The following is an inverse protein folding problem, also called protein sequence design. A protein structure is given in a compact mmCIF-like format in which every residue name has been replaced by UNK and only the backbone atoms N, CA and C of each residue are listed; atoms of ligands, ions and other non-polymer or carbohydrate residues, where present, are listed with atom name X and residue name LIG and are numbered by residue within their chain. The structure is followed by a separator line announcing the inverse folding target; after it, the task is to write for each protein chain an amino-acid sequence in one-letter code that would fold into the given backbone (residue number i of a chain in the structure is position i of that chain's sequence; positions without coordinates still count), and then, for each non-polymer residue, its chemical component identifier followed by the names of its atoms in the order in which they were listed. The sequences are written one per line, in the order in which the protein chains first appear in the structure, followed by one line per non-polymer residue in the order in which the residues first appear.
data_IF_588717799591
#
_entry.id   IF_588717799591
#
_cell.length_a   1.000
_cell.length_b   1.000
_cell.length_c   1.000
_cell.angle_alpha   90.00
_cell.angle_beta   90.00
_cell.angle_gamma   90.00
#
_symmetry.space_group_name_H-M   'P 1'
#
loop_
_entity.id
_entity.type
_entity.pdbx_description
1 polymer ?
#
# COMPACT_ATOMS: atom_id res chain seq x y z
N UNK A 1 7.34 -13.81 21.52
CA UNK A 1 7.81 -13.14 20.20
C UNK A 1 6.58 -13.45 19.40
N UNK A 2 5.89 -14.24 19.08
CA UNK A 2 4.60 -13.74 17.94
C UNK A 2 3.26 -13.00 18.24
N UNK A 3 3.00 -12.87 19.80
CA UNK A 3 2.37 -11.55 20.25
C UNK A 3 3.00 -10.57 20.02
N UNK A 4 4.50 -10.74 20.51
CA UNK A 4 5.08 -9.13 20.87
C UNK A 4 5.15 -8.58 18.83
N UNK A 5 4.56 -8.91 18.00
CA UNK A 5 4.84 -8.74 16.31
C UNK A 5 6.11 -8.56 16.25
N UNK A 6 7.31 -9.03 16.59
CA UNK A 6 9.09 -9.19 16.13
C UNK A 6 9.04 -10.17 15.85
N UNK A 7 10.06 -9.97 14.68
CA UNK A 7 10.94 -11.44 14.33
C UNK A 7 12.02 -12.10 14.99
N UNK A 8 12.48 -11.27 15.49
CA UNK A 8 13.96 -11.76 16.39
C UNK A 8 13.59 -12.24 17.97
N UNK A 9 13.59 -12.89 18.06
CA UNK A 9 13.79 -13.70 19.53
C UNK A 9 14.76 -12.94 20.20
N UNK A 10 13.91 -12.38 21.33
CA UNK A 10 14.82 -11.86 22.45
C UNK A 10 14.93 -12.71 23.63
N UNK A 11 16.05 -12.03 24.50
CA UNK A 11 16.41 -12.57 25.95
C UNK A 11 14.84 -12.50 26.89
N UNK A 12 14.05 -11.19 27.16
CA UNK A 12 13.05 -10.92 27.49
C UNK A 12 12.02 -12.02 27.25
N UNK A 13 11.59 -12.46 25.83
CA UNK A 13 11.04 -13.63 25.40
C UNK A 13 10.92 -14.98 26.24
N UNK A 14 12.47 -15.28 26.63
CA UNK A 14 12.70 -16.79 26.93
C UNK A 14 12.59 -16.34 28.23
N UNK A 15 12.76 -15.62 29.00
CA UNK A 15 12.47 -15.12 30.41
C UNK A 15 10.71 -14.94 30.85
N UNK A 16 10.36 -14.18 30.21
CA UNK A 16 8.63 -14.67 29.85
C UNK A 16 8.21 -16.11 29.80
N UNK A 17 8.99 -16.60 28.93
CA UNK A 17 8.35 -17.77 28.74
C UNK A 17 8.97 -19.05 30.10
N UNK A 18 9.64 -19.17 30.51
CA UNK A 18 10.53 -19.06 32.27
C UNK A 18 9.49 -18.61 33.18
N UNK A 19 9.19 -17.74 33.35
CA UNK A 19 8.38 -17.47 34.18
C UNK A 19 7.01 -18.16 34.03
N UNK A 20 6.40 -18.39 32.98
CA UNK A 20 5.22 -18.66 32.70
C UNK A 20 5.27 -20.45 32.97
N UNK A 21 6.80 -21.37 32.82
CA UNK A 21 6.61 -22.73 32.86
C UNK A 21 7.23 -22.70 34.46
N UNK A 22 7.24 -21.52 35.33
CA UNK A 22 7.72 -22.00 37.01
C UNK A 22 8.63 -22.02 36.85
N UNK A 23 9.72 -21.16 36.37
CA UNK A 23 11.17 -21.35 36.49
C UNK A 23 11.80 -20.19 36.70
N UNK A 24 13.13 -20.25 37.35
CA UNK A 24 13.35 -18.71 37.77
C UNK A 24 14.15 -18.37 36.42
N UNK A 25 13.93 -17.35 36.15
CA UNK A 25 14.24 -16.25 35.03
C UNK A 25 16.03 -16.11 35.30
N UNK A 26 16.69 -16.19 34.20
CA UNK A 26 18.33 -15.92 34.22
C UNK A 26 18.50 -14.56 33.99
N UNK A 27 19.27 -14.23 34.63
CA UNK A 27 19.51 -13.00 35.32
C UNK A 27 20.95 -12.23 34.87
N UNK A 28 21.80 -10.95 34.04
CA UNK A 28 22.55 -10.96 33.33
C UNK A 28 22.61 -10.66 31.88
N UNK A 29 21.46 -11.35 31.48
CA UNK A 29 21.47 -11.61 29.75
C UNK A 29 20.60 -9.87 29.41
N UNK A 30 20.49 -9.02 30.08
CA UNK A 30 19.55 -8.38 29.60
C UNK A 30 20.47 -6.93 28.89
N UNK A 31 22.22 -7.19 29.22
CA UNK A 31 23.09 -6.10 27.98
C UNK A 31 22.80 -6.25 26.57
N UNK A 32 22.65 -5.47 25.85
CA UNK A 32 22.81 -5.46 24.50
C UNK A 32 23.94 -5.85 23.72
N UNK A 33 24.88 -6.57 24.61
CA UNK A 33 26.11 -6.41 23.88
C UNK A 33 26.01 -8.46 23.95
N UNK A 34 26.33 -8.69 22.73
CA UNK A 34 26.70 -10.05 22.33
C UNK A 34 27.97 -10.72 23.26
N UNK A 35 27.36 -12.02 24.29
CA UNK A 35 28.63 -12.64 24.53
C UNK A 35 29.67 -12.95 23.31
N UNK A 36 31.26 -12.40 24.25
CA UNK A 36 32.43 -12.97 23.14
C UNK A 36 32.98 -14.05 23.61
N UNK A 37 32.50 -15.65 22.85
CA UNK A 37 33.46 -17.11 23.20
C UNK A 37 34.46 -16.75 22.41
N UNK A 38 35.67 -16.90 23.20
CA UNK A 38 36.90 -16.94 22.98
C UNK A 38 37.07 -18.60 23.18
N UNK A 39 37.44 -19.54 21.75
CA UNK A 39 37.73 -20.56 21.81
C UNK A 39 39.82 -21.25 22.26
N UNK A 40 39.63 -21.84 22.68
CA UNK A 40 40.87 -22.29 23.08
C UNK A 40 40.82 -23.85 23.41
N UNK A 41 42.39 -24.66 23.08
CA UNK A 41 42.37 -26.14 22.63
C UNK A 41 43.76 -26.21 23.85
N UNK A 42 42.69 -27.11 24.92
CA UNK A 42 43.78 -27.99 25.88
C UNK A 42 43.80 -29.44 25.39
N UNK A 43 44.75 -30.33 25.45
CA UNK A 43 44.76 -31.60 25.09
C UNK A 43 44.20 -32.25 24.34
N UNK A 44 44.12 -31.49 23.01
CA UNK A 44 43.17 -32.00 21.71
C UNK A 44 41.85 -31.57 21.98
N UNK A 45 41.21 -30.74 22.57
CA UNK A 45 39.44 -30.52 23.01
C UNK A 45 39.56 -29.25 22.91
N UNK A 46 38.59 -28.97 22.04
CA UNK A 46 38.26 -27.28 22.21
C UNK A 46 37.30 -27.15 23.34
N UNK A 47 37.72 -26.14 23.62
CA UNK A 47 36.79 -25.64 24.88
C UNK A 47 36.33 -23.73 24.86
N UNK A 48 35.17 -23.41 24.75
CA UNK A 48 34.55 -22.16 24.83
C UNK A 48 34.29 -21.66 25.72
N UNK A 49 35.16 -20.52 26.23
CA UNK A 49 35.24 -19.70 27.57
C UNK A 49 34.34 -18.15 27.01
N UNK A 50 34.03 -17.65 27.85
CA UNK A 50 33.35 -15.75 27.88
C UNK A 50 34.69 -15.24 28.61
N UNK A 51 35.07 -14.33 28.10
CA UNK A 51 36.40 -13.60 28.35
C UNK A 51 35.74 -12.03 29.42
N UNK A 52 35.48 -12.28 30.44
CA UNK A 52 34.77 -11.01 30.78
C UNK A 52 36.31 -9.80 31.41
N UNK A 53 36.18 -8.87 30.96
CA UNK A 53 37.23 -8.09 31.35
C UNK A 53 36.49 -7.45 32.98
N UNK A 54 37.56 -6.81 33.50
CA UNK A 54 37.29 -6.45 34.83
C UNK A 54 37.31 -4.56 34.35
N UNK A 55 36.62 -4.21 34.66
CA UNK A 55 36.07 -2.48 34.72
C UNK A 55 36.19 -1.73 35.66
N UNK A 56 37.26 -0.91 35.80
CA UNK A 56 36.64 -0.24 36.74
C UNK A 56 35.79 0.82 37.18
N UNK A 57 35.22 0.93 38.63
CA UNK A 57 33.81 1.61 38.97
C UNK A 57 33.72 3.33 38.59
N UNK A 58 35.21 3.92 38.55
CA UNK A 58 34.88 5.20 38.17
C UNK A 58 35.15 5.36 36.55
N UNK A 59 35.49 4.47 35.80
CA UNK A 59 35.15 4.67 34.52
C UNK A 59 34.13 4.27 34.52
N UNK A 60 32.81 3.54 35.19
CA UNK A 60 31.65 3.14 34.72
C UNK A 60 31.06 4.81 35.29
N UNK A 61 31.15 5.30 36.51
CA UNK A 61 30.52 6.47 36.85
C UNK A 61 30.62 7.63 36.12
N UNK A 62 31.82 7.41 35.41
CA UNK A 62 32.40 8.68 34.38
C UNK A 62 31.36 9.03 33.18
N UNK A 63 31.12 7.49 33.03
CA UNK A 63 30.56 7.01 31.54
C UNK A 63 29.55 8.39 31.34
N UNK A 64 29.38 8.92 29.76
CA UNK A 64 28.52 9.79 29.43
C UNK A 64 26.95 9.05 29.22
N UNK A 65 25.80 9.90 29.97
CA UNK A 65 24.16 8.91 29.66
C UNK A 65 24.41 8.98 28.24
N UNK A 66 23.42 7.87 27.95
CA UNK A 66 23.37 7.63 26.37
C UNK A 66 22.19 8.58 25.92
N UNK A 67 22.23 8.67 24.55
CA UNK A 67 21.22 9.66 23.73
C UNK A 67 20.18 8.93 23.48
N UNK A 68 18.83 9.72 24.28
CA UNK A 68 17.47 9.50 24.46
C UNK A 68 17.41 9.48 22.74
N UNK A 69 16.04 8.37 22.68
CA UNK A 69 15.84 8.19 21.10
C UNK A 69 14.32 9.49 21.40
N UNK A 70 14.01 9.93 19.86
CA UNK A 70 12.81 10.96 19.75
C UNK A 70 11.55 9.55 20.37
N UNK A 71 10.25 10.71 20.67
CA UNK A 71 9.21 10.27 20.52
C UNK A 71 8.38 9.63 19.55
N UNK A 72 7.68 8.74 19.99
CA UNK A 72 6.70 8.05 18.93
C UNK A 72 5.64 8.65 18.27
N UNK A 73 6.55 8.77 16.73
CA UNK A 73 5.26 9.90 15.97
C UNK A 73 4.98 8.92 14.68
N UNK A 74 3.88 8.92 14.22
CA UNK A 74 3.15 8.51 12.74
C UNK A 74 3.36 9.08 11.65
N UNK A 75 3.80 8.51 10.61
CA UNK A 75 3.87 9.76 9.28
C UNK A 75 3.35 8.74 8.35
N UNK A 76 1.98 9.34 7.69
CA UNK A 76 1.08 8.62 6.94
C UNK A 76 1.51 8.95 5.51
N UNK A 77 0.98 8.24 4.56
CA UNK A 77 1.95 8.58 3.39
C UNK A 77 0.73 7.18 2.48
N UNK A 78 0.37 7.93 0.85
CA UNK A 78 -0.37 6.25 -0.21
C UNK A 78 0.41 5.32 -0.63
N UNK A 79 -0.12 4.36 0.24
CA UNK A 79 0.93 3.13 -0.42
C UNK A 79 0.55 2.77 -1.69
N UNK A 80 -0.91 2.83 -2.22
CA UNK A 80 -1.41 2.28 -3.20
C UNK A 80 -2.93 3.17 -4.12
N UNK A 81 -2.46 3.45 -4.72
CA UNK A 81 -3.61 3.91 -5.42
C UNK A 81 -4.06 3.11 -6.66
N UNK A 82 -5.71 2.78 -6.56
CA UNK A 82 -6.42 1.77 -7.87
C UNK A 82 -5.40 0.93 -8.08
N UNK A 83 -5.11 0.30 -6.96
CA UNK A 83 -3.92 -0.84 -6.52
C UNK A 83 -2.97 -0.89 -7.35
N UNK A 84 -2.60 0.53 -7.80
CA UNK A 84 -0.97 1.28 -8.42
C UNK A 84 -0.10 1.89 -6.96
N UNK A 85 0.96 1.08 -6.92
CA UNK A 85 1.90 2.23 -5.70
C UNK A 85 2.81 3.16 -6.85
N UNK A 86 2.65 4.66 -6.13
CA UNK A 86 2.85 5.56 -6.53
C UNK A 86 4.79 5.69 -6.50
N UNK A 87 5.17 6.39 -7.22
CA UNK A 87 6.63 6.50 -6.99
C UNK A 87 7.13 7.51 -6.06
N UNK A 88 6.71 7.51 -5.01
CA UNK A 88 7.15 8.12 -3.54
C UNK A 88 8.50 8.12 -3.08
N UNK A 89 9.32 8.56 -2.55
CA UNK A 89 10.38 8.15 -1.76
C UNK A 89 10.49 7.32 -0.60
N UNK A 90 8.54 7.40 0.07
CA UNK A 90 8.42 6.23 0.90
C UNK A 90 8.07 4.64 0.13
N UNK A 91 8.21 4.77 -0.78
CA UNK A 91 7.63 3.06 -1.55
C UNK A 91 8.90 2.72 -2.50
N UNK A 92 8.82 1.39 -2.04
CA UNK A 92 9.82 0.52 -2.59
C UNK A 92 10.08 0.78 -4.05
N UNK A 93 11.16 1.12 -4.89
CA UNK A 93 10.75 0.67 -6.76
C UNK A 93 10.58 -1.10 -6.80
N UNK A 94 10.14 -0.78 -7.57
CA UNK A 94 9.66 -2.33 -8.15
C UNK A 94 11.10 -3.19 -8.20
N UNK A 95 11.68 -2.93 -8.36
CA UNK A 95 13.41 -4.04 -8.07
C UNK A 95 13.62 -4.34 -6.94
N UNK A 96 13.46 -3.34 -5.80
CA UNK A 96 13.80 -3.30 -4.43
C UNK A 96 12.34 -4.84 -3.85
N UNK A 97 11.37 -4.21 -4.56
CA UNK A 97 10.15 -5.19 -4.05
C UNK A 97 10.52 -6.76 -4.87
N UNK A 98 11.08 -6.93 -6.02
CA UNK A 98 11.61 -8.04 -6.44
C UNK A 98 12.62 -8.54 -5.50
N UNK A 99 13.27 -8.04 -5.01
CA UNK A 99 14.79 -8.85 -3.95
C UNK A 99 14.17 -9.23 -2.67
N UNK A 100 13.36 -8.32 -2.13
CA UNK A 100 12.55 -8.82 -0.84
C UNK A 100 11.38 -9.96 -1.22
N UNK A 101 10.98 -10.03 -2.18
CA UNK A 101 10.47 -11.30 -2.74
C UNK A 101 10.90 -11.98 -2.34
N UNK A 102 12.41 -12.47 -3.35
CA UNK A 102 13.16 -13.84 -3.57
C UNK A 102 13.76 -13.77 -2.12
N UNK A 103 14.19 -12.52 -1.19
CA UNK A 103 15.08 -12.70 0.10
C UNK A 103 13.86 -13.59 0.98
N UNK A 104 12.24 -13.64 1.42
CA UNK A 104 11.40 -13.91 2.01
C UNK A 104 11.70 -15.30 1.30
N UNK A 105 11.58 -15.50 -0.24
CA UNK A 105 11.42 -17.33 -0.20
C UNK A 105 12.77 -17.99 0.18
N UNK A 106 13.98 -17.47 0.04
CA UNK A 106 14.73 -18.17 0.66
C UNK A 106 14.86 -18.69 2.27
N UNK A 107 14.14 -17.94 3.20
CA UNK A 107 13.73 -18.38 4.06
C UNK A 107 13.14 -19.62 4.67
N UNK A 108 12.24 -20.09 3.37
CA UNK A 108 11.33 -21.38 3.51
C UNK A 108 12.32 -22.52 2.85
N UNK A 109 12.60 -22.52 1.78
CA UNK A 109 13.04 -23.40 1.27
C UNK A 109 14.18 -23.71 0.39
N UNK A 110 15.40 -24.55 0.99
CA UNK A 110 16.71 -24.58 0.43
C UNK A 110 16.45 -26.02 -1.00
N UNK A 111 16.09 -25.10 -2.34
CA UNK A 111 16.30 -26.32 -3.15
C UNK A 111 16.74 -25.25 -4.90
N UNK A 112 17.42 -25.53 -5.35
CA UNK A 112 18.30 -25.25 -6.17
C UNK A 112 17.86 -25.38 -7.27
N UNK A 113 17.13 -24.32 -8.48
CA UNK A 113 17.22 -24.90 -10.00
C UNK A 113 17.16 -23.22 -10.48
N UNK A 114 18.04 -22.79 -11.49
CA UNK A 114 18.07 -21.51 -12.10
C UNK A 114 17.05 -21.23 -13.07
N UNK A 115 16.31 -20.42 -13.01
CA UNK A 115 15.80 -19.65 -14.56
C UNK A 115 16.19 -18.03 -14.69
N UNK A 116 16.84 -18.11 -15.89
CA UNK A 116 17.39 -17.22 -16.67
C UNK A 116 16.45 -15.95 -16.64
N UNK A 117 17.21 -14.70 -16.48
CA UNK A 117 16.62 -13.17 -15.99
C UNK A 117 16.32 -12.91 -18.45
N UNK A 118 14.86 -13.15 -18.15
CA UNK A 118 14.26 -12.54 -19.60
C UNK A 118 13.26 -11.53 -19.11
N UNK A 119 13.52 -10.32 -20.58
CA UNK A 119 13.35 -8.91 -19.66
C UNK A 119 11.38 -9.34 -19.60
N UNK A 120 10.66 -8.61 -18.78
CA UNK A 120 9.30 -8.43 -18.57
C UNK A 120 9.44 -6.80 -18.96
N UNK A 121 9.66 -5.90 -20.16
CA UNK A 121 8.78 -4.75 -20.68
C UNK A 121 7.14 -5.01 -19.92
N UNK A 122 7.39 -4.62 -18.36
CA UNK A 122 5.65 -3.76 -18.45
C UNK A 122 5.72 -2.68 -18.07
N UNK A 123 5.11 -2.53 -19.52
CA UNK A 123 4.23 -1.16 -19.90
C UNK A 123 2.68 -1.38 -19.03
N UNK A 124 2.38 -1.12 -17.78
CA UNK A 124 1.23 -1.24 -17.40
C UNK A 124 0.55 -0.15 -18.15
N UNK A 125 -0.11 -0.47 -19.41
CA UNK A 125 -1.35 0.38 -19.74
C UNK A 125 -2.66 -0.66 -19.62
N UNK A 126 -3.10 -0.46 -18.11
CA UNK A 126 -3.99 -1.21 -17.62
C UNK A 126 -5.22 -0.64 -17.94
N UNK A 127 -5.37 -2.02 -19.18
CA UNK A 127 -6.51 -2.15 -19.85
C UNK A 127 -7.60 -2.70 -18.72
N UNK A 128 -8.38 -1.72 -18.00
CA UNK A 128 -9.31 -2.11 -16.78
C UNK A 128 -10.09 -3.43 -17.88
N UNK A 129 -9.63 -4.60 -16.92
CA UNK A 129 -10.64 -6.17 -17.31
C UNK A 129 -11.83 -5.61 -16.67
N UNK A 130 -12.20 -4.85 -17.78
CA UNK A 130 -14.22 -4.71 -17.61
C UNK A 130 -15.15 -5.85 -17.68
N UNK A 131 -15.56 -6.68 -17.07
CA UNK A 131 -16.57 -7.56 -17.03
C UNK A 131 -17.61 -7.52 -18.13
N UNK A 132 -17.77 -8.39 -18.97
CA UNK A 132 -19.23 -8.00 -19.63
C UNK A 132 -20.44 -7.32 -19.21
N UNK A 133 -20.42 -8.03 -17.84
CA UNK A 133 -21.65 -6.93 -16.68
C UNK A 133 -21.75 -5.90 -17.28
N UNK A 134 -20.38 -5.14 -16.34
CA UNK A 134 -20.17 -4.23 -15.99
C UNK A 134 -20.00 -3.26 -17.33
N UNK A 135 -19.81 -3.50 -18.19
CA UNK A 135 -19.75 -2.87 -20.07
C UNK A 135 -21.11 -2.91 -20.18
N UNK A 136 -22.12 -4.04 -19.78
CA UNK A 136 -23.68 -3.85 -20.39
C UNK A 136 -24.66 -3.38 -19.58
N UNK A 137 -23.71 -2.61 -18.02
CA UNK A 137 -24.53 -1.93 -16.96
C UNK A 137 -24.36 -0.33 -17.27
N UNK A 138 -22.90 -0.23 -17.98
CA UNK A 138 -22.73 1.14 -18.30
C UNK A 138 -23.03 1.50 -19.91
N UNK A 139 -23.39 0.73 -20.85
CA UNK A 139 -24.26 1.12 -21.77
C UNK A 139 -25.75 1.08 -21.33
N UNK A 140 -26.66 0.54 -20.38
CA UNK A 140 -27.71 0.35 -20.63
C UNK A 140 -27.92 2.00 -19.52
N UNK A 141 -26.77 2.44 -18.71
CA UNK A 141 -27.22 3.47 -17.82
C UNK A 141 -26.81 4.63 -18.55
N UNK A 142 -26.12 5.01 -19.14
CA UNK A 142 -26.00 6.12 -20.71
C UNK A 142 -27.09 6.18 -21.43
N UNK A 143 -27.75 5.22 -22.13
CA UNK A 143 -28.70 5.13 -22.51
C UNK A 143 -30.14 5.21 -21.91
N UNK A 144 -29.95 4.77 -20.75
CA UNK A 144 -31.19 4.91 -20.04
C UNK A 144 -31.69 7.10 -19.60
N UNK A 145 -30.12 6.94 -18.87
CA UNK A 145 -29.98 8.73 -18.74
C UNK A 145 -30.20 9.56 -20.13
N UNK A 146 -30.55 9.22 -20.98
CA UNK A 146 -30.59 10.06 -22.19
C UNK A 146 -31.93 9.44 -22.97
N UNK A 147 -33.00 8.28 -22.15
CA UNK A 147 -34.01 8.37 -22.71
C UNK A 147 -35.10 9.47 -22.48
N UNK A 148 -35.81 9.54 -22.54
CA UNK A 148 -37.44 10.64 -22.32
C UNK A 148 -38.08 9.57 -21.39
N UNK A 149 -37.16 8.40 -21.09
CA UNK A 149 -38.41 7.65 -19.89
C UNK A 149 -38.48 8.30 -18.62
N UNK A 150 -39.07 9.83 -17.61
CA UNK A 150 -38.58 9.85 -16.19
C UNK A 150 -38.41 8.82 -15.10
N UNK A 151 -39.03 7.79 -15.40
CA UNK A 151 -39.00 6.38 -14.24
C UNK A 151 -37.23 5.66 -14.64
N UNK A 152 -37.03 5.48 -16.02
CA UNK A 152 -36.00 4.94 -16.18
C UNK A 152 -34.86 5.98 -15.73
N UNK A 153 -34.84 7.05 -15.91
CA UNK A 153 -33.77 8.34 -15.67
C UNK A 153 -33.87 7.91 -14.39
N UNK A 154 -34.74 8.17 -13.34
CA UNK A 154 -34.45 7.90 -11.66
C UNK A 154 -34.14 6.70 -11.52
N UNK A 155 -34.02 5.70 -11.87
CA UNK A 155 -33.79 4.62 -11.54
C UNK A 155 -32.10 4.69 -11.65
N UNK A 156 -31.93 5.01 -12.87
CA UNK A 156 -30.24 4.93 -13.41
C UNK A 156 -29.68 6.42 -12.41
N UNK A 157 -30.24 7.03 -11.83
CA UNK A 157 -29.45 7.94 -10.61
C UNK A 157 -29.27 7.32 -9.41
N UNK A 158 -30.52 6.16 -9.18
CA UNK A 158 -30.18 5.93 -7.48
C UNK A 158 -29.73 4.70 -8.04
N UNK A 159 -29.45 4.02 -9.07
CA UNK A 159 -28.46 2.81 -8.95
C UNK A 159 -27.01 3.46 -8.96
N UNK A 160 -27.11 4.55 -9.89
CA UNK A 160 -24.98 5.25 -9.82
C UNK A 160 -25.13 5.87 -8.31
N UNK A 161 -26.03 6.04 -7.19
CA UNK A 161 -25.99 6.62 -6.14
C UNK A 161 -26.02 5.82 -5.10
N UNK A 162 -26.61 4.62 -5.22
CA UNK A 162 -26.14 4.04 -3.85
C UNK A 162 -25.33 2.53 -4.17
N UNK A 163 -24.78 2.35 -6.17
CA UNK A 163 -24.07 1.06 -6.16
C UNK A 163 -22.66 1.10 -5.55
N UNK A 164 -22.29 -0.05 -4.79
CA UNK A 164 -20.94 0.07 -4.68
C UNK A 164 -19.75 -0.27 -5.52
N UNK A 165 -20.19 -1.10 -6.45
CA UNK A 165 -19.23 -2.23 -7.13
C UNK A 165 -18.89 -0.92 -8.50
N UNK A 166 -19.21 0.24 -8.44
CA UNK A 166 -18.76 0.95 -9.56
C UNK A 166 -17.97 2.03 -9.56
N UNK A 167 -16.97 1.16 -8.73
CA UNK A 167 -15.49 1.61 -8.80
C UNK A 167 -14.74 1.49 -9.85
N UNK A 168 -14.80 0.87 -10.78
CA UNK A 168 -13.74 0.37 -12.04
C UNK A 168 -14.74 1.32 -13.23
N UNK A 169 -15.58 1.41 -13.03
CA UNK A 169 -16.85 2.33 -14.10
C UNK A 169 -16.52 3.74 -14.28
N UNK A 170 -16.01 4.44 -12.62
CA UNK A 170 -15.70 5.78 -12.52
C UNK A 170 -14.88 6.31 -13.75
N UNK A 171 -13.80 6.07 -13.81
CA UNK A 171 -13.18 6.86 -14.93
C UNK A 171 -13.73 6.64 -16.31
N UNK A 172 -14.38 5.41 -16.81
CA UNK A 172 -15.33 5.57 -18.11
C UNK A 172 -16.63 7.03 -18.04
N UNK A 173 -17.44 6.80 -17.03
CA UNK A 173 -18.46 7.68 -16.29
C UNK A 173 -17.58 9.09 -17.00
N UNK A 174 -16.35 9.04 -16.17
CA UNK A 174 -16.12 10.89 -16.22
C UNK A 174 -15.65 11.34 -17.41
N UNK A 175 -15.22 10.28 -18.36
CA UNK A 175 -14.59 10.38 -20.00
C UNK A 175 -15.84 10.65 -20.67
N UNK A 176 -16.94 10.04 -19.92
CA UNK A 176 -18.29 10.05 -21.11
C UNK A 176 -18.57 11.12 -20.83
N UNK A 177 -19.32 12.10 -20.06
CA UNK A 177 -19.36 13.43 -18.97
C UNK A 177 -18.65 14.32 -20.01
N UNK A 178 -17.45 13.85 -19.83
CA UNK A 178 -16.39 14.91 -20.62
C UNK A 178 -16.72 15.21 -21.99
N UNK A 179 -16.77 14.07 -22.86
CA UNK A 179 -17.17 13.88 -24.07
C UNK A 179 -17.86 14.70 -24.70
N UNK A 180 -19.09 14.01 -23.57
CA UNK A 180 -20.51 14.37 -24.15
C UNK A 180 -20.90 15.96 -24.01
N UNK A 181 -20.44 16.49 -22.89
CA UNK A 181 -20.25 18.42 -22.90
C UNK A 181 -19.65 18.91 -23.51
N UNK A 182 -18.72 17.93 -24.17
CA UNK A 182 -17.14 19.11 -24.75
C UNK A 182 -18.52 18.90 -26.05
N UNK A 183 -19.28 17.88 -26.77
CA UNK A 183 -19.55 17.73 -28.18
C UNK A 183 -20.95 18.62 -28.59
N UNK A 184 -21.67 18.96 -27.40
CA UNK A 184 -23.01 18.94 -26.85
C UNK A 184 -23.26 20.16 -26.21
N UNK A 185 -22.27 20.92 -26.10
CA UNK A 185 -23.13 22.10 -25.53
C UNK A 185 -24.06 23.52 -26.29
N UNK A 186 -24.51 22.51 -27.23
CA UNK A 186 -25.90 23.89 -27.13
C UNK A 186 -27.12 23.13 -26.59
N UNK A 187 -27.07 22.04 -26.22
CA UNK A 187 -28.46 21.00 -26.01
C UNK A 187 -28.16 21.17 -24.17
N UNK A 188 -29.58 21.98 -23.73
CA UNK A 188 -29.50 21.64 -22.21
C UNK A 188 -30.20 20.54 -21.63
N UNK A 189 -31.10 19.72 -22.15
CA UNK A 189 -31.43 18.84 -21.61
C UNK A 189 -30.02 17.22 -21.16
N UNK A 190 -29.39 17.42 -22.61
CA UNK A 190 -28.26 16.46 -22.25
C UNK A 190 -27.06 17.12 -21.44
N UNK A 191 -26.90 18.30 -21.19
CA UNK A 191 -26.26 18.71 -20.06
C UNK A 191 -26.53 18.65 -18.80
N UNK A 192 -28.05 19.00 -18.53
CA UNK A 192 -28.86 19.00 -17.48
C UNK A 192 -28.61 17.28 -16.79
N UNK A 193 -28.62 16.40 -17.50
CA UNK A 193 -28.53 14.90 -18.01
C UNK A 193 -27.65 14.72 -16.87
N UNK A 194 -26.16 15.34 -17.62
CA UNK A 194 -25.10 14.94 -17.53
C UNK A 194 -24.30 16.12 -15.73
N UNK A 195 -24.91 16.78 -16.08
CA UNK A 195 -24.34 17.53 -14.39
C UNK A 195 -25.49 16.67 -13.41
N UNK A 196 -26.27 16.12 -13.33
CA UNK A 196 -27.33 15.44 -12.68
C UNK A 196 -26.63 13.72 -12.68
N UNK A 197 -25.84 13.34 -13.88
CA UNK A 197 -25.25 12.11 -13.10
C UNK A 197 -23.82 12.22 -12.49
N UNK A 198 -22.97 13.63 -12.59
CA UNK A 198 -21.92 13.84 -12.13
C UNK A 198 -22.45 14.36 -10.22
N UNK A 199 -24.09 14.92 -9.85
CA UNK A 199 -24.24 14.79 -9.03
C UNK A 199 -24.35 13.66 -7.91
N UNK A 200 -24.96 12.75 -9.03
CA UNK A 200 -25.69 11.34 -8.49
C UNK A 200 -24.55 10.46 -8.16
N UNK A 201 -23.04 10.41 -9.27
CA UNK A 201 -21.62 9.86 -8.25
C UNK A 201 -21.05 10.53 -7.31
N UNK A 202 -21.11 12.01 -7.05
CA UNK A 202 -20.26 12.55 -5.97
C UNK A 202 -21.36 12.36 -4.74
N UNK A 203 -22.36 12.03 -5.08
CA UNK A 203 -23.23 11.29 -3.66
C UNK A 203 -22.81 10.19 -3.05
N UNK A 204 -22.31 9.28 -4.16
CA UNK A 204 -22.12 8.00 -3.50
C UNK A 204 -20.77 7.68 -2.66
N UNK A 205 -21.02 7.39 -1.09
CA UNK A 205 -20.33 7.57 0.05
C UNK A 205 -19.55 5.83 -0.26
N UNK A 206 -20.00 5.10 -1.19
CA UNK A 206 -18.92 4.28 -1.72
C UNK A 206 -17.78 3.92 -2.44
N UNK A 207 -17.97 5.29 -3.16
CA UNK A 207 -16.77 5.63 -4.14
C UNK A 207 -15.49 6.85 -3.78
N UNK A 208 -14.34 6.22 -3.87
CA UNK A 208 -13.11 6.72 -3.94
C UNK A 208 -12.61 8.10 -4.60
N UNK A 209 -13.70 8.90 -4.45
CA UNK A 209 -13.50 10.24 -6.05
C UNK A 209 -12.39 10.91 -6.38
N UNK A 210 -11.97 11.61 -4.87
CA UNK A 210 -11.05 11.86 -4.64
C UNK A 210 -9.53 12.11 -5.86
N UNK A 211 -9.35 10.46 -6.02
CA UNK A 211 -8.27 10.50 -7.51
C UNK A 211 -9.03 11.37 -8.65
N UNK A 212 -9.89 11.52 -8.86
CA UNK A 212 -10.49 11.62 -10.79
C UNK A 212 -10.86 13.43 -10.28
N UNK A 213 -11.34 14.23 -8.97
CA UNK A 213 -11.25 15.74 -9.35
C UNK A 213 -10.29 15.91 -9.58
N UNK A 214 -8.63 15.52 -9.63
CA UNK A 214 -7.56 16.37 -10.82
C UNK A 214 -7.60 15.68 -11.91
N UNK A 215 -8.54 14.62 -12.28
CA UNK A 215 -8.21 14.58 -13.66
C UNK A 215 -9.53 15.70 -14.20
N UNK A 216 -10.68 15.84 -13.96
CA UNK A 216 -11.59 16.85 -14.34
C UNK A 216 -10.97 18.15 -14.35
N UNK A 217 -10.49 18.39 -13.57
CA UNK A 217 -9.30 20.01 -13.62
C UNK A 217 -8.24 19.65 -14.77
N UNK A 218 -7.15 18.90 -15.06
CA UNK A 218 -6.24 18.66 -15.94
C UNK A 218 -6.91 19.30 -17.54
N UNK A 219 -8.01 18.19 -17.40
CA UNK A 219 -8.23 18.60 -19.28
C UNK A 219 -9.42 19.69 -19.23
N UNK A 220 -9.42 20.49 -18.33
CA UNK A 220 -10.06 22.16 -18.62
C UNK A 220 -8.81 23.10 -19.55
N UNK A 221 -7.06 22.28 -18.40
CA UNK A 221 -6.50 23.26 -18.96
C UNK A 221 -5.67 23.10 -20.50
N UNK A 222 -6.08 21.86 -20.92
CA UNK A 222 -6.01 21.37 -21.74
C UNK A 222 -6.70 21.76 -23.15
N UNK A 223 -7.97 21.47 -23.00
CA UNK A 223 -9.21 21.86 -23.82
C UNK A 223 -8.76 23.49 -24.07
N UNK A 224 -8.68 24.72 -23.12
CA UNK A 224 -8.06 25.96 -22.88
C UNK A 224 -7.07 25.91 -24.08
N UNK A 225 -6.40 25.28 -24.06
CA UNK A 225 -4.73 25.52 -24.97
C UNK A 225 -4.98 24.77 -27.02
N UNK A 226 -6.05 24.38 -26.58
CA UNK A 226 -6.25 23.48 -28.20
C UNK A 226 -7.24 24.62 -29.16
N UNK A 227 -7.70 25.98 -28.43
CA UNK A 227 -9.13 26.73 -29.68
C UNK A 227 -7.57 27.50 -30.77
N UNK A 228 -8.90 27.73 -31.41
CA UNK A 228 -7.77 27.13 -32.92
C UNK A 228 -7.27 29.12 -33.41
N UNK A 229 -5.83 28.55 -33.81
CA UNK A 229 -5.16 30.09 -34.12
C UNK A 229 -5.97 29.68 -35.76
#
# INVERSE_FOLDING_TARGET
MRHSKRVKLTVDDVNAALRVKNVEPLYGYTHGETPKFRKTTLNSTEIYFDEDEEIDFDSVLNKPLPKIPLDVTFTAHWLAIEGIQPAIPQNPTPNDAKAELLSKRTKTHTSSNGITTDQVNVKPLVKHVLSKELQMYFERITEAILSDNERLQSQAFESLRLDPGLHQLVPYFVQHIHKKVAQNHKNLEILEAMLSMSHALLNNKHLFIEPYVSMAKKEKDRVANDGPC
#
